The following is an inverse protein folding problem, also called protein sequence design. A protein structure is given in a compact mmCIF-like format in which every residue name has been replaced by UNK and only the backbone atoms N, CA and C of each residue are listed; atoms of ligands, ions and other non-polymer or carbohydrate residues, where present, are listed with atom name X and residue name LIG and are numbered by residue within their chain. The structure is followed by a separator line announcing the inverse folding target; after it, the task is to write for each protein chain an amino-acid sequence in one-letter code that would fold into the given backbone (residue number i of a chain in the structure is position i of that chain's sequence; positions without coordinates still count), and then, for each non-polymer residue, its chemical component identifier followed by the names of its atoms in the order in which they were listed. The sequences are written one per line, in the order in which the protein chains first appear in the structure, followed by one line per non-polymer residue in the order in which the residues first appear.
data_IF_896480130882
#
_entry.id   IF_896480130882
#
_cell.length_a   1.000
_cell.length_b   1.000
_cell.length_c   1.000
_cell.angle_alpha   90.00
_cell.angle_beta   90.00
_cell.angle_gamma   90.00
#
_symmetry.space_group_name_H-M   'P 1'
#
loop_
_entity.id
_entity.type
_entity.pdbx_description
1 polymer ?
#
# COMPACT_ATOMS: atom_id res chain seq x y z
N UNK A 1 7.92 -25.68 7.98
CA UNK A 1 8.78 -24.57 7.55
C UNK A 1 8.17 -23.98 6.25
N UNK A 2 7.15 -22.98 6.38
CA UNK A 2 6.89 -22.16 5.52
C UNK A 2 7.35 -21.05 4.88
N UNK A 3 8.70 -20.87 4.13
CA UNK A 3 9.35 -19.83 3.64
C UNK A 3 8.51 -18.93 3.26
N UNK A 4 8.39 -18.08 3.85
CA UNK A 4 7.80 -16.28 3.42
C UNK A 4 8.69 -16.06 2.26
N UNK A 5 8.59 -15.78 1.10
CA UNK A 5 9.54 -15.66 -0.12
C UNK A 5 9.77 -14.41 -0.48
N UNK A 6 10.81 -13.94 -0.30
CA UNK A 6 11.37 -12.26 -0.75
C UNK A 6 10.45 -11.89 -2.38
N UNK A 7 9.93 -10.53 -2.05
CA UNK A 7 9.87 -10.31 -3.24
C UNK A 7 11.00 -8.90 -4.19
N UNK A 8 10.85 -9.11 -5.43
CA UNK A 8 11.96 -8.16 -5.58
C UNK A 8 11.45 -6.58 -6.08
N UNK A 9 11.77 -5.72 -5.64
CA UNK A 9 11.53 -4.56 -6.26
C UNK A 9 12.57 -4.16 -7.45
N UNK A 10 12.72 -3.51 -8.55
CA UNK A 10 13.93 -2.78 -9.37
C UNK A 10 13.76 -1.79 -10.28
N UNK A 11 14.60 -0.43 -9.55
CA UNK A 11 14.18 1.19 -10.49
C UNK A 11 14.61 0.83 -11.76
N UNK A 12 14.52 1.61 -12.86
CA UNK A 12 14.94 1.66 -14.44
C UNK A 12 14.73 3.22 -14.23
N UNK A 13 15.28 4.22 -13.55
CA UNK A 13 14.67 5.94 -13.84
C UNK A 13 15.32 6.06 -15.11
N UNK A 14 16.14 5.92 -15.73
CA UNK A 14 16.26 6.07 -17.26
C UNK A 14 15.62 5.64 -18.29
N UNK A 15 14.30 4.85 -17.89
CA UNK A 15 13.54 3.67 -18.81
C UNK A 15 12.95 5.01 -20.06
N UNK A 16 13.01 4.74 -21.34
CA UNK A 16 12.41 5.29 -21.97
C UNK A 16 10.98 4.57 -22.78
N UNK A 17 10.42 5.51 -21.92
CA UNK A 17 8.73 5.05 -22.50
C UNK A 17 8.24 5.43 -23.64
N UNK A 18 7.50 4.47 -24.68
CA UNK A 18 6.91 5.28 -26.32
C UNK A 18 6.35 5.04 -26.18
N UNK A 19 5.76 6.71 -26.55
CA UNK A 19 4.36 7.43 -26.87
C UNK A 19 3.74 6.68 -27.99
N UNK A 20 2.35 6.98 -27.75
CA UNK A 20 1.54 7.18 -28.70
C UNK A 20 1.80 7.22 -30.49
N UNK A 21 2.42 8.77 -30.24
CA UNK A 21 3.13 9.36 -31.38
C UNK A 21 4.37 8.52 -31.43
N UNK A 22 4.26 7.42 -31.19
CA UNK A 22 6.05 6.40 -31.71
C UNK A 22 7.13 7.37 -31.28
N UNK A 23 6.93 8.97 -30.47
CA UNK A 23 8.39 9.21 -29.73
C UNK A 23 8.57 8.47 -28.69
N UNK A 24 10.06 8.29 -28.14
CA UNK A 24 10.29 8.08 -26.64
C UNK A 24 10.63 9.22 -25.92
N UNK A 25 10.30 8.96 -24.63
CA UNK A 25 10.54 9.69 -23.52
C UNK A 25 11.04 9.18 -22.11
N UNK A 26 12.13 9.81 -21.78
CA UNK A 26 12.56 9.51 -20.30
C UNK A 26 11.22 9.33 -19.42
N UNK A 27 10.90 8.30 -19.01
CA UNK A 27 9.82 8.71 -17.91
C UNK A 27 10.41 7.72 -16.54
N UNK A 28 11.57 7.14 -16.98
CA UNK A 28 11.52 6.05 -15.59
C UNK A 28 10.32 4.60 -15.05
N UNK A 29 10.67 3.26 -14.91
CA UNK A 29 10.02 2.52 -14.55
C UNK A 29 10.51 1.78 -13.36
N UNK A 30 9.49 1.38 -12.78
CA UNK A 30 9.77 0.20 -11.43
C UNK A 30 8.71 -1.28 -12.24
N UNK A 31 10.12 -2.12 -11.63
CA UNK A 31 9.59 -3.29 -11.67
C UNK A 31 9.05 -4.20 -10.66
N UNK A 32 8.33 -5.19 -10.30
CA UNK A 32 7.97 -5.49 -9.27
C UNK A 32 8.16 -7.46 -9.94
N UNK A 33 8.77 -7.74 -9.29
CA UNK A 33 9.05 -9.74 -9.18
C UNK A 33 8.52 -10.24 -7.84
N UNK A 34 6.98 -10.93 -8.19
CA UNK A 34 6.48 -11.31 -7.53
C UNK A 34 7.32 -12.85 -7.14
N UNK A 35 7.31 -13.34 -5.99
CA UNK A 35 7.78 -14.71 -5.36
C UNK A 35 7.11 -15.90 -5.28
N UNK A 36 7.12 -16.33 -6.93
CA UNK A 36 5.80 -17.33 -6.75
C UNK A 36 6.76 -18.94 -7.17
N UNK A 37 6.55 -19.85 -6.39
CA UNK A 37 7.23 -21.09 -6.83
C UNK A 37 8.91 -20.86 -6.78
N UNK A 38 9.33 -22.09 -6.75
CA UNK A 38 10.99 -22.50 -7.22
C UNK A 38 11.90 -21.91 -8.16
N UNK A 39 11.08 -20.90 -8.95
CA UNK A 39 11.97 -19.96 -9.90
C UNK A 39 10.89 -18.31 -9.59
N UNK A 40 11.89 -17.66 -8.84
CA UNK A 40 11.92 -16.00 -9.26
C UNK A 40 11.75 -15.95 -10.59
N UNK A 41 11.32 -15.15 -11.08
CA UNK A 41 10.69 -14.70 -12.65
C UNK A 41 9.70 -15.41 -13.61
N UNK A 42 9.22 -16.47 -13.29
CA UNK A 42 8.32 -17.29 -13.86
C UNK A 42 7.09 -16.54 -14.58
N UNK A 43 7.04 -15.77 -13.44
CA UNK A 43 5.46 -14.81 -13.73
C UNK A 43 5.90 -13.33 -14.49
N UNK A 44 5.25 -13.05 -15.45
CA UNK A 44 5.73 -11.68 -16.00
C UNK A 44 6.01 -10.08 -14.62
N UNK A 45 6.87 -9.40 -14.55
CA UNK A 45 6.61 -8.97 -13.66
C UNK A 45 5.78 -7.59 -14.01
N UNK A 46 5.13 -7.00 -12.76
CA UNK A 46 4.10 -6.08 -12.76
C UNK A 46 5.00 -4.50 -12.90
N UNK A 47 4.63 -3.89 -14.01
CA UNK A 47 5.32 -2.64 -14.24
C UNK A 47 4.91 -1.23 -14.12
N UNK A 48 5.19 -0.40 -13.09
CA UNK A 48 4.83 0.53 -13.30
C UNK A 48 5.54 2.44 -13.89
N UNK A 49 5.12 2.90 -14.46
CA UNK A 49 6.20 3.83 -15.38
C UNK A 49 5.85 5.20 -14.78
N UNK A 50 6.60 6.31 -14.42
CA UNK A 50 6.38 7.49 -14.23
C UNK A 50 5.58 8.63 -15.08
N UNK A 51 4.96 9.55 -14.66
CA UNK A 51 4.15 10.21 -15.46
C UNK A 51 4.93 11.46 -15.99
N UNK A 52 5.85 11.88 -15.29
CA UNK A 52 6.81 13.32 -15.60
C UNK A 52 7.95 12.76 -16.50
N UNK A 53 8.33 13.45 -17.69
CA UNK A 53 9.36 13.32 -19.01
C UNK A 53 10.49 13.90 -17.72
N UNK A 54 11.75 12.99 -17.95
CA UNK A 54 13.01 13.33 -16.85
C UNK A 54 12.59 13.23 -15.96
N UNK A 55 11.85 12.77 -15.01
CA UNK A 55 11.48 13.12 -14.04
C UNK A 55 12.03 12.06 -12.75
N UNK A 56 12.61 11.28 -13.61
CA UNK A 56 14.16 9.64 -12.86
C UNK A 56 12.85 8.87 -11.81
N UNK A 57 11.82 8.62 -12.51
CA UNK A 57 10.69 7.69 -11.68
C UNK A 57 11.24 6.25 -10.90
N UNK A 58 10.88 6.11 -9.65
CA UNK A 58 11.98 4.55 -9.24
C UNK A 58 13.58 5.06 -9.36
N UNK A 59 13.93 6.00 -8.88
CA UNK A 59 15.00 6.46 -8.44
C UNK A 59 15.49 5.86 -6.88
N UNK A 60 14.49 6.15 -6.14
CA UNK A 60 14.38 5.81 -4.93
C UNK A 60 13.24 4.74 -4.55
N UNK A 61 13.53 3.59 -4.06
CA UNK A 61 12.53 3.30 -3.36
C UNK A 61 12.65 2.95 -2.16
N UNK A 62 11.49 2.80 -1.17
CA UNK A 62 11.44 1.92 0.04
C UNK A 62 10.29 1.57 0.69
N UNK A 63 10.15 0.43 1.24
CA UNK A 63 8.92 0.08 1.82
C UNK A 63 8.71 0.52 3.16
N UNK A 64 6.99 1.13 3.28
CA UNK A 64 7.11 1.74 4.55
C UNK A 64 6.33 0.71 5.47
N UNK A 65 5.86 -0.24 5.29
CA UNK A 65 5.15 -1.24 5.58
C UNK A 65 3.90 -1.21 5.41
N UNK A 66 3.08 -1.58 6.39
CA UNK A 66 1.66 -1.33 6.53
C UNK A 66 1.16 -0.12 6.80
N UNK A 67 0.84 0.94 5.91
CA UNK A 67 0.71 2.15 6.36
C UNK A 67 -0.95 2.42 6.76
N UNK A 68 -2.07 2.01 6.41
CA UNK A 68 -3.13 2.17 6.55
C UNK A 68 -3.50 0.89 7.47
N UNK A 69 -2.97 -0.05 8.35
CA UNK A 69 -3.21 -1.34 8.38
C UNK A 69 -4.54 -1.70 8.00
N UNK A 70 -4.85 -2.07 6.74
CA UNK A 70 -5.37 -3.16 6.43
C UNK A 70 -5.15 -4.24 6.34
N UNK A 71 -4.18 -4.95 6.83
CA UNK A 71 -3.65 -6.19 6.65
C UNK A 71 -2.92 -6.52 5.49
N UNK A 72 -2.45 -5.68 4.62
CA UNK A 72 -1.50 -5.89 3.90
C UNK A 72 0.02 -5.38 4.11
N UNK A 73 1.09 -6.22 3.83
CA UNK A 73 2.10 -5.65 4.66
C UNK A 73 2.58 -5.58 5.95
N UNK A 74 1.71 -6.16 6.75
CA UNK A 74 1.77 -6.34 8.37
C UNK A 74 2.91 -7.47 8.72
N UNK A 75 3.63 -6.73 9.89
CA UNK A 75 4.33 -7.28 11.00
C UNK A 75 3.28 -7.76 11.92
N UNK A 76 2.84 -8.64 12.16
CA UNK A 76 1.96 -9.32 13.38
C UNK A 76 3.16 -9.59 13.99
N UNK A 77 3.36 -9.28 14.79
CA UNK A 77 4.31 -9.19 16.49
C UNK A 77 4.88 -7.63 17.08
N UNK A 78 3.97 -7.94 17.99
CA UNK A 78 4.75 -7.28 19.34
C UNK A 78 5.86 -6.77 19.36
N UNK A 79 6.43 -5.32 19.37
CA UNK A 79 7.61 -5.13 19.93
C UNK A 79 9.08 -5.40 19.32
N UNK A 80 9.38 -4.82 18.52
CA UNK A 80 10.61 -4.34 17.82
C UNK A 80 11.43 -3.44 18.66
N UNK A 81 12.15 -4.15 19.68
CA UNK A 81 13.48 -3.58 19.76
C UNK A 81 14.41 -4.14 18.97
N UNK A 82 15.80 -3.48 18.61
CA UNK A 82 16.81 -3.68 17.65
C UNK A 82 17.51 -4.71 18.57
N UNK A 83 17.92 -5.56 17.26
CA UNK A 83 18.75 -6.86 17.46
C UNK A 83 18.79 -7.61 15.92
N UNK A 84 19.87 -8.17 16.00
CA UNK A 84 20.05 -8.80 14.83
C UNK A 84 19.65 -10.34 15.15
N UNK A 85 18.93 -10.65 13.50
CA UNK A 85 18.14 -12.11 13.85
C UNK A 85 19.20 -13.43 14.21
N UNK A 86 18.24 -13.78 15.10
CA UNK A 86 18.52 -15.38 15.71
C UNK A 86 17.26 -15.61 15.89
N UNK A 87 16.45 -16.59 15.72
CA UNK A 87 15.31 -17.37 15.90
C UNK A 87 15.84 -18.62 16.89
N UNK A 88 15.84 -18.94 17.73
CA UNK A 88 15.68 -20.58 18.52
C UNK A 88 14.68 -20.15 19.44
N UNK A 89 14.58 -21.69 19.55
CA UNK A 89 12.80 -22.19 20.19
C UNK A 89 11.56 -21.64 20.36
N UNK A 90 10.18 -22.01 20.26
CA UNK A 90 10.30 -24.15 20.88
C UNK A 90 9.13 -24.15 20.31
N UNK A 91 8.43 -25.52 19.73
CA UNK A 91 7.27 -26.53 20.12
C UNK A 91 6.54 -26.07 20.33
N UNK A 92 4.92 -25.96 19.65
CA UNK A 92 4.24 -26.98 19.41
C UNK A 92 3.94 -27.71 18.63
N UNK A 93 3.56 -28.77 18.42
CA UNK A 93 3.30 -29.77 17.05
C UNK A 93 2.02 -30.54 17.95
N UNK A 94 0.88 -30.49 17.09
CA UNK A 94 -0.29 -31.67 17.55
C UNK A 94 -0.20 -32.17 16.28
N UNK A 95 0.19 -33.47 17.13
CA UNK A 95 0.30 -35.08 16.44
C UNK A 95 -1.10 -35.18 15.80
N UNK A 96 -1.50 -35.67 14.86
CA UNK A 96 -2.76 -36.25 14.12
C UNK A 96 -2.60 -37.55 14.49
N UNK A 97 -3.24 -38.40 15.59
CA UNK A 97 -3.60 -39.57 15.62
C UNK A 97 -4.81 -40.06 14.99
N UNK A 98 -5.19 -41.26 14.08
CA UNK A 98 -5.73 -41.87 13.36
C UNK A 98 -7.31 -42.06 14.13
N UNK A 99 -8.60 -42.03 13.57
CA UNK A 99 -9.43 -42.54 13.49
C UNK A 99 -10.87 -42.04 13.48
N UNK A 100 -11.78 -42.33 12.42
CA UNK A 100 -13.21 -42.20 12.48
C UNK A 100 -13.70 -41.37 11.54
N UNK A 101 -14.58 -42.09 10.56
CA UNK A 101 -15.66 -41.49 10.06
C UNK A 101 -16.62 -40.60 10.59
N UNK A 102 -17.23 -39.70 10.29
CA UNK A 102 -18.51 -39.08 10.61
C UNK A 102 -17.98 -37.81 11.57
N UNK A 103 -17.79 -36.56 10.65
CA UNK A 103 -17.82 -35.18 11.23
C UNK A 103 -17.68 -34.32 10.31
N UNK A 104 -19.25 -34.04 10.00
CA UNK A 104 -19.30 -32.55 8.94
C UNK A 104 -19.56 -31.41 9.63
N UNK A 105 -18.41 -30.65 10.31
CA UNK A 105 -18.58 -29.35 10.74
C UNK A 105 -17.26 -28.25 10.05
N UNK A 106 -18.05 -27.14 9.56
CA UNK A 106 -17.17 -26.63 8.81
C UNK A 106 -15.76 -25.73 9.87
N UNK A 107 -14.75 -25.20 9.33
CA UNK A 107 -14.22 -24.48 9.75
C UNK A 107 -13.69 -23.45 8.50
N UNK A 108 -13.91 -22.41 8.08
CA UNK A 108 -13.38 -21.34 7.51
C UNK A 108 -12.63 -21.58 6.53
N UNK A 109 -12.73 -20.74 5.25
CA UNK A 109 -12.04 -20.87 3.71
C UNK A 109 -10.81 -20.82 4.41
N UNK A 110 -9.72 -21.58 3.48
CA UNK A 110 -8.39 -21.41 3.26
C UNK A 110 -8.31 -20.46 2.16
N UNK A 111 -8.02 -19.60 2.94
CA UNK A 111 -7.23 -18.19 2.30
C UNK A 111 -5.59 -18.73 2.31
N UNK A 112 -5.08 -19.74 1.40
CA UNK A 112 -4.36 -20.11 0.62
C UNK A 112 -3.57 -19.74 0.32
N UNK A 113 -2.65 -18.36 0.46
CA UNK A 113 -1.56 -17.75 -0.10
C UNK A 113 -2.17 -16.21 -0.36
N UNK A 114 -2.27 -15.56 0.21
CA UNK A 114 -2.38 -13.60 0.03
C UNK A 114 -0.18 -13.62 -0.23
N UNK A 115 0.16 -13.34 -0.74
CA UNK A 115 1.59 -12.61 -0.93
C UNK A 115 0.84 -11.39 0.57
N UNK A 116 1.02 -10.84 1.07
CA UNK A 116 1.25 -9.69 1.94
C UNK A 116 1.85 -8.55 1.48
N UNK A 117 1.91 -8.00 0.48
CA UNK A 117 2.67 -6.78 0.05
C UNK A 117 2.79 -5.62 0.25
N UNK A 118 3.69 -5.06 1.09
CA UNK A 118 4.10 -3.90 2.08
C UNK A 118 3.69 -2.71 1.03
N UNK A 119 2.80 -1.61 1.27
CA UNK A 119 2.98 -0.31 0.88
C UNK A 119 4.41 0.32 0.57
N UNK A 120 4.72 1.20 -0.40
CA UNK A 120 5.95 1.58 -1.13
C UNK A 120 6.03 2.73 -1.27
N UNK A 121 7.26 3.78 -1.14
CA UNK A 121 6.93 4.82 -1.47
C UNK A 121 8.27 4.82 -2.50
N UNK A 122 7.94 5.52 -3.65
CA UNK A 122 8.87 5.56 -4.90
C UNK A 122 9.06 7.20 -5.43
N UNK A 123 10.27 7.39 -5.57
CA UNK A 123 11.05 8.73 -5.20
C UNK A 123 11.05 9.23 -7.07
N UNK A 124 11.12 10.17 -7.56
CA UNK A 124 11.15 10.82 -8.77
C UNK A 124 11.78 12.19 -9.02
N UNK A 125 13.29 12.43 -8.82
CA UNK A 125 13.55 13.65 -7.69
C UNK A 125 14.01 14.75 -8.76
N UNK A 126 13.72 14.47 -10.48
CA UNK A 126 13.26 15.38 -10.89
C UNK A 126 11.59 15.70 -11.62
N UNK A 127 11.14 14.89 -10.99
CA UNK A 127 9.82 15.27 -11.39
C UNK A 127 9.13 16.60 -10.84
N UNK A 128 7.51 16.63 -11.01
CA UNK A 128 6.82 17.88 -11.01
C UNK A 128 7.09 18.84 -11.54
N UNK A 129 6.70 19.75 -11.35
CA UNK A 129 6.89 21.32 -11.57
C UNK A 129 8.20 21.99 -11.61
N UNK A 130 8.77 22.29 -12.39
CA UNK A 130 10.14 23.02 -12.25
C UNK A 130 11.12 22.01 -11.85
N UNK A 131 11.13 20.48 -12.10
CA UNK A 131 11.72 19.74 -11.43
C UNK A 131 12.60 19.71 -10.14
N UNK A 132 11.35 19.84 -9.33
CA UNK A 132 11.60 19.98 -7.86
C UNK A 132 11.78 18.61 -7.18
N UNK A 133 11.10 17.67 -7.84
CA UNK A 133 10.93 16.25 -7.05
C UNK A 133 9.56 15.91 -6.99
N UNK A 134 9.10 14.31 -6.58
CA UNK A 134 8.15 13.95 -6.18
C UNK A 134 8.76 12.56 -5.30
N UNK A 135 7.39 12.25 -4.30
CA UNK A 135 7.68 11.16 -4.02
C UNK A 135 6.29 10.28 -3.84
N UNK A 136 5.95 9.23 -4.83
CA UNK A 136 4.77 8.93 -4.94
C UNK A 136 4.38 7.11 -3.36
N UNK A 137 3.32 7.22 -3.14
CA UNK A 137 2.75 6.29 -2.28
C UNK A 137 1.91 5.07 -3.09
N UNK A 138 2.60 3.77 -3.22
CA UNK A 138 1.50 2.68 -3.99
C UNK A 138 1.50 2.20 -2.56
N UNK A 139 0.28 1.65 -2.99
CA UNK A 139 -0.38 0.89 -1.51
C UNK A 139 0.14 -0.77 -1.87
N UNK A 140 0.29 -1.72 -0.99
CA UNK A 140 0.07 -2.93 -1.55
C UNK A 140 -0.94 -3.71 -1.35
N UNK A 141 -1.44 -4.69 -1.91
CA UNK A 141 -2.62 -5.83 -2.31
C UNK A 141 -2.25 -6.86 -2.36
N UNK A 142 -3.36 -8.04 -2.39
CA UNK A 142 -2.71 -9.28 -2.56
C UNK A 142 -2.17 -10.00 -4.12
N UNK A 143 -2.06 -9.28 -5.04
CA UNK A 143 -1.58 -9.32 -6.62
C UNK A 143 -0.40 -8.54 -6.60
N UNK A 144 -0.08 -7.69 -5.75
CA UNK A 144 1.43 -6.54 -6.04
C UNK A 144 0.94 -5.17 -5.29
N UNK A 145 1.79 -4.38 -6.16
CA UNK A 145 1.01 -2.76 -5.95
C UNK A 145 -0.11 -2.31 -6.63
N UNK A 146 -0.94 -1.76 -5.99
CA UNK A 146 -2.29 -0.28 -7.01
C UNK A 146 -1.24 -0.01 -7.98
N UNK A 147 -1.71 0.12 -9.17
CA UNK A 147 -1.07 0.90 -10.47
C UNK A 147 -1.38 2.14 -10.52
N UNK A 148 -2.35 2.87 -9.54
CA UNK A 148 -2.36 4.47 -9.39
C UNK A 148 -1.73 4.48 -7.99
N UNK A 149 -0.82 5.44 -7.92
CA UNK A 149 -0.46 5.90 -6.62
C UNK A 149 -1.43 6.65 -5.98
N UNK A 150 -1.86 5.91 -4.66
CA UNK A 150 -2.35 6.37 -3.34
C UNK A 150 -2.65 7.78 -2.87
N UNK A 151 -1.01 8.57 -3.28
CA UNK A 151 -0.71 9.80 -2.65
C UNK A 151 0.56 10.18 -3.54
N UNK A 152 0.39 11.69 -3.84
CA UNK A 152 1.52 12.16 -3.88
C UNK A 152 2.43 13.22 -3.20
N UNK A 153 3.10 13.10 -2.89
CA UNK A 153 4.19 14.44 -1.91
C UNK A 153 4.83 15.13 -2.90
N UNK A 154 4.70 16.38 -2.99
CA UNK A 154 5.23 17.37 -3.74
C UNK A 154 6.30 17.88 -2.71
N UNK A 155 7.30 18.28 -3.59
CA UNK A 155 8.55 18.85 -2.62
C UNK A 155 7.93 20.54 -1.91
N UNK A 156 8.27 20.20 -0.59
CA UNK A 156 7.92 21.88 0.13
C UNK A 156 9.12 23.05 -0.29
N UNK A 157 10.08 22.22 -0.86
CA UNK A 157 11.36 23.41 -0.90
C UNK A 157 11.28 23.80 -2.65
N UNK A 158 11.82 25.14 -2.67
CA UNK A 158 11.81 26.00 -3.64
C UNK A 158 13.32 25.65 -4.66
N UNK A 159 13.24 25.40 -5.44
CA UNK A 159 14.10 25.43 -6.98
C UNK A 159 14.32 23.72 -7.42
N UNK A 160 15.20 24.04 -7.74
CA UNK A 160 15.34 22.07 -8.13
C UNK A 160 16.05 21.01 -7.00
N UNK A 161 15.03 20.99 -5.78
CA UNK A 161 14.96 20.43 -4.78
C UNK A 161 16.14 19.08 -4.68
N UNK A 162 15.48 17.68 -6.32
CA UNK A 162 15.80 16.63 -6.09
C UNK A 162 14.95 15.99 -5.00
N UNK A 163 13.79 16.08 -4.75
CA UNK A 163 13.15 15.85 -3.70
C UNK A 163 12.95 13.97 -3.64
N UNK A 164 12.67 13.62 -3.07
CA UNK A 164 12.91 12.14 -3.43
C UNK A 164 14.00 11.08 -3.94
N UNK A 165 15.19 11.90 -3.84
CA UNK A 165 16.31 11.28 -4.45
C UNK A 165 16.72 9.55 -3.24
N UNK A 166 16.48 10.22 -2.15
CA UNK A 166 16.71 9.24 -0.91
C UNK A 166 15.33 9.34 0.13
N UNK A 167 14.83 8.06 -0.16
CA UNK A 167 14.01 7.40 0.74
C UNK A 167 14.16 6.65 1.98
N UNK A 168 13.32 7.10 3.25
CA UNK A 168 13.58 5.95 4.34
C UNK A 168 12.10 5.89 5.00
N UNK A 169 11.81 4.33 5.04
CA UNK A 169 10.44 4.25 5.63
C UNK A 169 10.55 2.82 6.87
N UNK A 170 9.52 2.46 6.80
CA UNK A 170 8.90 1.35 7.87
C UNK A 170 9.87 1.79 9.39
N UNK A 171 9.58 2.97 9.68
CA UNK A 171 9.46 3.01 11.48
C UNK A 171 9.35 4.00 11.66
N UNK A 172 8.38 3.75 12.90
CA UNK A 172 8.08 4.99 13.27
C UNK A 172 8.40 5.83 14.14
N UNK A 173 8.88 7.24 14.10
CA UNK A 173 9.89 8.35 15.06
C UNK A 173 9.16 8.67 15.95
N UNK A 174 7.60 9.04 15.92
CA UNK A 174 6.68 9.48 16.86
C UNK A 174 6.30 9.03 18.00
N UNK A 175 6.20 7.27 17.87
CA UNK A 175 5.39 6.26 18.57
C UNK A 175 4.22 6.51 18.60
N UNK A 176 3.47 7.19 17.65
CA UNK A 176 2.00 6.92 17.55
C UNK A 176 1.63 5.53 16.91
N UNK A 177 2.35 4.48 16.78
CA UNK A 177 2.13 3.10 15.96
C UNK A 177 1.83 2.81 14.75
N UNK A 178 2.24 4.16 13.85
CA UNK A 178 2.04 3.90 12.39
C UNK A 178 3.73 4.42 11.56
N UNK A 179 3.97 3.59 10.51
CA UNK A 179 5.56 3.87 10.01
C UNK A 179 5.72 5.60 9.31
N UNK A 180 6.46 6.16 9.68
CA UNK A 180 6.82 7.56 9.23
C UNK A 180 7.76 7.01 8.21
N UNK A 181 7.94 8.31 6.74
CA UNK A 181 8.66 8.69 5.82
C UNK A 181 9.63 9.70 5.86
N UNK A 182 10.81 9.54 5.75
CA UNK A 182 12.39 10.16 5.42
C UNK A 182 12.14 10.47 3.97
N UNK A 183 11.82 11.68 3.27
CA UNK A 183 12.40 12.26 2.12
C UNK A 183 13.62 13.22 1.90
N UNK A 184 14.98 12.64 1.37
CA UNK A 184 15.66 13.52 0.89
C UNK A 184 15.69 14.62 -0.22
N UNK A 185 16.52 15.44 0.01
CA UNK A 185 16.11 16.48 -1.20
C UNK A 185 17.52 17.39 -0.88
N UNK A 186 18.39 16.56 -1.92
CA UNK A 186 20.17 17.02 -1.93
C UNK A 186 19.98 18.62 -2.97
N UNK A 187 19.30 18.74 -3.23
CA UNK A 187 19.56 20.00 -4.52
C UNK A 187 18.96 21.22 -3.03
N UNK A 188 18.00 21.07 -2.58
CA UNK A 188 17.83 22.15 -1.24
C UNK A 188 18.71 22.15 0.20
N UNK A 189 19.34 21.16 0.04
CA UNK A 189 20.13 20.85 1.12
C UNK A 189 19.58 20.29 2.21
N UNK A 190 18.51 19.74 2.39
CA UNK A 190 17.50 19.26 3.21
C UNK A 190 16.96 17.89 3.57
N UNK A 191 16.02 17.44 4.48
CA UNK A 191 15.47 16.39 4.69
C UNK A 191 14.19 16.41 5.55
N UNK A 192 12.70 15.92 4.70
CA UNK A 192 11.47 16.06 5.08
C UNK A 192 10.93 15.16 5.93
N UNK A 193 10.32 15.36 7.14
CA UNK A 193 9.73 13.97 7.49
C UNK A 193 8.04 14.05 7.79
N UNK A 194 7.66 13.20 7.08
CA UNK A 194 6.27 13.04 6.98
C UNK A 194 5.90 11.91 8.05
N UNK A 195 4.80 11.88 8.88
CA UNK A 195 4.28 11.21 9.81
C UNK A 195 3.22 10.69 9.36
N UNK A 196 2.97 9.29 9.87
CA UNK A 196 2.07 8.26 9.55
C UNK A 196 1.10 9.15 10.36
N UNK A 197 0.02 9.19 9.92
CA UNK A 197 -1.32 9.26 10.56
C UNK A 197 -2.69 8.37 11.04
N UNK A 198 -3.09 7.98 11.96
CA UNK A 198 -4.34 6.77 12.58
C UNK A 198 -4.90 6.56 11.17
N UNK A 199 -5.14 5.67 10.80
CA UNK A 199 -6.71 5.80 9.62
C UNK A 199 -7.86 5.10 10.12
N UNK A 200 -8.72 6.10 10.30
CA UNK A 200 -9.92 5.22 11.07
C UNK A 200 -10.75 5.16 9.45
N UNK A 201 -11.31 3.33 10.29
CA UNK A 201 -12.47 3.07 9.45
C UNK A 201 -13.95 2.84 9.45
N UNK A 202 -14.49 3.70 8.92
CA UNK A 202 -15.87 3.97 9.07
C UNK A 202 -16.86 2.84 7.97
N UNK A 203 -17.79 2.13 8.95
CA UNK A 203 -18.61 1.59 8.35
C UNK A 203 -20.29 2.61 8.48
N UNK A 204 -20.79 2.58 7.54
CA UNK A 204 -22.04 3.55 7.35
C UNK A 204 -23.16 2.47 7.04
N UNK A 205 -23.94 2.32 7.57
CA UNK A 205 -25.12 1.38 7.16
C UNK A 205 -26.56 1.96 7.28
N UNK A 206 -27.16 2.25 5.75
CA UNK A 206 -28.41 3.33 5.65
C UNK A 206 -29.30 1.64 5.82
N UNK A 207 -30.50 2.00 6.42
CA UNK A 207 -31.98 1.15 6.57
C UNK A 207 -32.72 1.91 6.02
N UNK A 208 -33.35 1.92 4.93
CA UNK A 208 -34.77 1.85 4.43
C UNK A 208 -35.77 0.96 4.63
N UNK A 209 -36.97 1.02 4.90
CA UNK A 209 -38.00 -0.11 4.78
C UNK A 209 -37.91 -0.58 3.61
N UNK A 210 -38.47 -2.06 3.82
CA UNK A 210 -38.94 -2.95 2.10
C UNK A 210 -39.87 -2.10 1.52
N UNK A 211 -40.90 -1.26 1.86
CA UNK A 211 -41.92 -0.88 1.47
C UNK A 211 -42.40 0.43 2.40
N UNK A 212 -42.91 1.42 1.26
CA UNK A 212 -43.92 2.27 2.10
C UNK A 212 -45.59 1.67 2.50
N UNK A 213 -45.95 1.92 3.23
CA UNK A 213 -47.25 1.22 3.39
C UNK A 213 -48.15 2.61 3.13
N UNK A 214 -48.57 2.63 2.23
CA UNK A 214 -49.29 4.23 2.21
C UNK A 214 -50.92 4.39 2.92
N UNK A 215 -51.29 3.52 3.40
CA UNK A 215 -52.40 3.07 4.57
C UNK A 215 -52.01 3.81 6.03
N UNK A 216 -50.54 3.67 6.12
CA UNK A 216 -49.62 4.66 7.58
C UNK A 216 -49.37 5.77 7.54
N UNK A 217 -50.20 6.66 7.63
CA UNK A 217 -50.00 8.33 7.56
C UNK A 217 -49.40 8.75 8.86
N UNK A 218 -48.17 8.03 9.50
CA UNK A 218 -47.66 8.59 10.49
C UNK A 218 -47.01 9.57 10.30
N UNK A 219 -46.37 10.74 9.41
CA UNK A 219 -46.09 11.76 9.35
C UNK A 219 -46.88 12.46 8.99
N UNK A 220 -46.93 14.19 9.39
CA UNK A 220 -47.91 15.25 9.44
C UNK A 220 -46.80 16.14 8.79
N UNK A 221 -47.14 17.08 7.72
CA UNK A 221 -46.96 17.92 7.12
C UNK A 221 -47.28 19.31 7.88
N UNK A 222 -46.35 19.94 8.62
CA UNK A 222 -45.69 20.96 9.07
C UNK A 222 -46.89 22.00 8.86
N UNK A 223 -46.87 22.39 7.46
CA UNK A 223 -47.84 23.68 6.75
C UNK A 223 -49.23 23.54 6.53
N UNK A 224 -49.84 22.02 6.60
CA UNK A 224 -50.87 21.62 6.22
C UNK A 224 -51.80 20.95 7.07
N UNK A 225 -51.42 20.45 8.32
CA UNK A 225 -51.54 19.71 9.17
C UNK A 225 -51.85 17.86 8.43
N UNK A 226 -52.04 17.50 7.45
CA UNK A 226 -52.15 16.54 6.41
C UNK A 226 -51.48 15.82 6.68
N UNK A 227 -52.15 14.20 7.36
CA UNK A 227 -51.00 13.45 7.75
C UNK A 227 -50.86 12.29 6.07
N UNK A 228 -49.84 12.10 5.92
CA UNK A 228 -48.59 11.11 5.01
C UNK A 228 -48.05 9.71 5.57
N UNK A 229 -48.07 8.90 4.96
CA UNK A 229 -47.20 8.15 4.54
C UNK A 229 -45.50 8.04 4.16
N UNK A 230 -44.91 7.17 4.86
CA UNK A 230 -43.16 7.28 4.97
C UNK A 230 -42.83 5.95 4.79
#
# INVERSE_FOLDING_TARGET
AGHRRDDLLVGAPLYMARRPDGQRSELGRLYLYLGGGHQLFSRPPQTLTGTHTYGRFATAIASLGDLDKDGYGGNTARGWRGGSARALATSLCPTWGKWGRNAWVGAAGWVLMSSLFPDVAVGAPQGGDDGRGQVFIFRGQSEGLEPVPTQRLDSPFTGPAAFGFALRGGTDLDGNGYPDLLVGAYGADRVAVYRGQPVVVVQAQLSVPDGLNPEVLACVLTDSGIHVSW
#
